data_IF_973297830206
#
_entry.id   IF_973297830206
#
_cell.length_a   1.000
_cell.length_b   1.000
_cell.length_c   1.000
_cell.angle_alpha   90.00
_cell.angle_beta   90.00
_cell.angle_gamma   90.00
#
_symmetry.space_group_name_H-M   'P 1'
#
loop_
_entity.id
_entity.type
_entity.pdbx_description
1 polymer ?
#
# COMPACT_ATOMS: atom_id res chain seq x y z
N UNK A 1 -0.30 -19.92 -18.51
CA UNK A 1 0.06 -19.66 -16.95
C UNK A 1 -1.15 -19.89 -17.01
N UNK A 2 -1.44 -20.71 -15.92
CA UNK A 2 -3.13 -20.35 -15.25
C UNK A 2 -2.68 -19.50 -13.62
N UNK A 3 -2.80 -18.65 -13.22
CA UNK A 3 -2.60 -18.36 -12.32
C UNK A 3 -3.97 -17.70 -11.11
N UNK A 4 -4.19 -18.33 -10.02
CA UNK A 4 -4.97 -17.86 -8.59
C UNK A 4 -3.44 -16.67 -7.72
N UNK A 5 -4.62 -15.41 -8.07
CA UNK A 5 -4.15 -14.04 -7.02
C UNK A 5 -5.16 -14.63 -6.01
N UNK A 6 -4.67 -14.79 -4.69
CA UNK A 6 -5.50 -14.75 -2.99
C UNK A 6 -4.73 -13.48 -1.95
N UNK A 7 -5.63 -13.70 -0.96
CA UNK A 7 -5.13 -12.87 -0.22
C UNK A 7 -5.99 -10.94 -0.51
N UNK A 8 -6.40 -10.93 -1.61
CA UNK A 8 -7.16 -9.49 -1.68
C UNK A 8 -8.34 -9.88 -1.23
N UNK A 9 -9.32 -8.54 -0.85
CA UNK A 9 -10.90 -8.32 -1.16
C UNK A 9 -11.49 -8.70 -2.30
N UNK A 10 -10.60 -7.88 -3.35
CA UNK A 10 -10.93 -8.23 -4.62
C UNK A 10 -10.45 -7.17 -5.77
N UNK A 11 -11.53 -6.92 -6.79
CA UNK A 11 -10.84 -6.45 -7.77
C UNK A 11 -12.57 -5.70 -8.68
N UNK A 12 -12.36 -4.50 -9.19
CA UNK A 12 -11.75 -3.50 -9.07
C UNK A 12 -11.14 -2.59 -7.68
N UNK A 13 -10.29 -2.07 -7.62
CA UNK A 13 -10.03 -1.45 -6.17
C UNK A 13 -10.73 -0.67 -5.63
N UNK A 14 -11.72 -1.15 -4.59
CA UNK A 14 -12.40 -0.25 -3.56
C UNK A 14 -11.77 -0.63 -1.74
N UNK A 15 -10.82 -0.63 -1.88
CA UNK A 15 -10.23 -1.38 -0.47
C UNK A 15 -8.78 -0.29 0.17
N UNK A 16 -7.90 -0.88 -0.67
CA UNK A 16 -6.72 -0.91 -0.30
C UNK A 16 -5.41 -1.06 -1.20
N UNK A 17 -4.56 -1.52 -0.79
CA UNK A 17 -3.06 -1.55 -1.90
C UNK A 17 -2.92 -2.68 -2.12
N UNK A 18 -3.66 -3.67 -1.87
CA UNK A 18 -3.36 -5.41 -2.26
C UNK A 18 -4.36 -5.27 -3.46
N UNK A 19 -5.27 -4.51 -3.46
CA UNK A 19 -6.57 -4.69 -4.26
C UNK A 19 -6.26 -4.27 -5.58
N UNK A 20 -5.64 -2.90 -5.50
CA UNK A 20 -4.82 -1.60 -6.35
C UNK A 20 -3.73 -3.05 -7.49
N UNK A 21 -2.91 -3.33 -6.26
CA UNK A 21 -1.57 -4.08 -6.62
C UNK A 21 -2.24 -4.99 -7.38
N UNK A 22 -3.36 -5.85 -7.19
CA UNK A 22 -3.50 -7.66 -7.61
C UNK A 22 -4.39 -6.76 -8.80
N UNK A 23 -5.53 -5.63 -8.60
CA UNK A 23 -6.04 -5.35 -10.08
C UNK A 23 -4.88 -4.78 -11.20
N UNK A 24 -3.83 -5.08 -10.77
CA UNK A 24 -2.96 -3.70 -11.88
C UNK A 24 -1.70 -5.14 -12.35
N UNK A 25 -1.54 -6.21 -11.27
CA UNK A 25 -0.80 -6.95 -12.14
C UNK A 25 -1.72 -8.20 -12.63
N UNK A 26 -3.08 -8.29 -12.15
CA UNK A 26 -3.78 -9.31 -12.99
C UNK A 26 -4.29 -9.09 -14.52
N UNK A 27 -4.60 -7.97 -14.89
CA UNK A 27 -4.23 -7.26 -16.05
C UNK A 27 -2.92 -6.99 -16.36
N UNK A 28 -1.89 -6.70 -16.50
CA UNK A 28 -0.52 -7.11 -16.96
C UNK A 28 -0.73 -8.37 -17.17
N UNK A 29 -0.65 -9.47 -16.33
CA UNK A 29 -0.50 -10.70 -16.26
C UNK A 29 -1.57 -11.49 -18.13
N UNK A 30 -2.82 -11.12 -17.45
CA UNK A 30 -4.03 -11.52 -18.95
C UNK A 30 -3.32 -10.75 -20.33
N UNK A 31 -2.86 -9.80 -20.13
CA UNK A 31 -2.46 -9.09 -21.51
C UNK A 31 -1.20 -10.03 -22.38
N UNK A 32 -0.52 -10.31 -21.40
CA UNK A 32 0.79 -11.41 -21.64
C UNK A 32 0.14 -12.33 -22.29
N UNK A 33 -1.44 -13.27 -21.85
CA UNK A 33 -1.89 -14.59 -22.75
C UNK A 33 -1.60 -15.38 -21.43
N UNK A 34 -1.50 -14.79 -19.90
CA UNK A 34 -2.09 -15.74 -18.89
C UNK A 34 -3.61 -15.55 -18.40
N UNK A 35 -3.87 -17.03 -18.01
CA UNK A 35 -5.29 -16.98 -17.85
C UNK A 35 -5.09 -17.07 -15.66
N UNK A 36 -5.67 -15.67 -15.74
CA UNK A 36 -5.75 -15.21 -14.24
C UNK A 36 -7.04 -14.87 -13.73
N UNK A 37 -6.75 -15.68 -12.24
CA UNK A 37 -8.22 -15.96 -11.52
C UNK A 37 -7.39 -15.04 -10.22
N UNK A 38 -8.61 -13.89 -9.82
CA UNK A 38 -8.68 -12.99 -8.77
C UNK A 38 -9.70 -13.60 -7.84
N UNK A 39 -9.48 -13.60 -6.55
CA UNK A 39 -10.28 -14.20 -5.10
C UNK A 39 -10.92 -13.00 -4.89
N UNK A 40 -12.23 -12.78 -4.86
CA UNK A 40 -12.93 -11.54 -4.40
C UNK A 40 -13.85 -12.24 -3.15
N UNK A 41 -13.67 -11.52 -2.08
CA UNK A 41 -14.97 -11.56 -1.22
C UNK A 41 -16.24 -11.32 -1.67
N UNK A 42 -17.31 -12.05 -1.51
CA UNK A 42 -18.91 -12.17 -1.51
C UNK A 42 -19.27 -10.27 -0.98
N UNK A 43 -18.82 -9.82 -0.26
CA UNK A 43 -19.36 -8.39 -0.28
C UNK A 43 -18.66 -7.30 -1.06
N UNK A 44 -17.83 -8.07 -1.88
CA UNK A 44 -17.55 -6.90 -2.89
C UNK A 44 -18.24 -6.09 -3.84
N UNK A 45 -18.08 -4.95 -3.95
CA UNK A 45 -19.50 -4.21 -4.32
C UNK A 45 -19.46 -4.63 -6.18
N UNK A 46 -18.85 -5.25 -6.67
CA UNK A 46 -18.14 -5.60 -8.19
C UNK A 46 -18.53 -6.90 -8.22
N UNK A 47 -19.83 -7.47 -8.81
CA UNK A 47 -20.49 -8.75 -8.60
C UNK A 47 -20.07 -9.83 -10.20
N UNK A 48 -19.19 -9.23 -11.26
CA UNK A 48 -19.29 -9.54 -12.15
C UNK A 48 -18.41 -11.06 -11.85
N UNK A 49 -18.27 -12.03 -12.49
CA UNK A 49 -17.54 -13.09 -12.73
C UNK A 49 -15.99 -12.44 -13.44
N UNK A 50 -16.13 -11.61 -14.07
CA UNK A 50 -14.79 -10.97 -15.33
C UNK A 50 -14.58 -9.83 -14.55
N UNK A 51 -13.46 -9.14 -15.16
CA UNK A 51 -13.19 -8.38 -15.00
C UNK A 51 -12.17 -7.76 -16.60
N UNK A 52 -12.58 -6.61 -17.44
CA UNK A 52 -11.78 -7.63 -19.01
C UNK A 52 -11.67 -9.03 -19.29
N UNK A 53 -10.16 -9.25 -19.49
CA UNK A 53 -9.86 -10.46 -19.14
C UNK A 53 -9.64 -11.47 -18.55
N UNK A 54 -9.82 -10.77 -17.43
CA UNK A 54 -9.66 -11.39 -15.70
C UNK A 54 -10.40 -11.95 -15.25
N UNK A 55 -10.52 -13.30 -14.74
CA UNK A 55 -11.21 -13.82 -13.92
C UNK A 55 -11.56 -13.69 -12.36
N UNK A 56 -13.20 -13.35 -11.88
CA UNK A 56 -13.16 -13.00 -10.31
C UNK A 56 -13.74 -14.73 -10.13
N UNK A 57 -13.48 -15.07 -8.62
CA UNK A 57 -14.34 -15.62 -8.15
C UNK A 57 -14.46 -15.73 -6.75
N UNK A 58 -15.74 -14.96 -6.53
CA UNK A 58 -16.40 -14.75 -5.36
C UNK A 58 -16.66 -15.81 -4.15
N UNK A 59 -15.67 -15.51 -3.24
CA UNK A 59 -15.83 -16.68 -2.06
C UNK A 59 -16.44 -15.49 -0.65
N UNK A 60 -17.30 -16.94 0.15
CA UNK A 60 -18.39 -15.67 1.22
C UNK A 60 -17.06 -15.74 2.44
N UNK A 61 -17.24 -14.59 2.54
CA UNK A 61 -16.81 -13.76 3.84
C UNK A 61 -17.49 -12.81 4.51
N UNK A 62 -17.52 -13.60 5.88
CA UNK A 62 -18.75 -12.96 6.86
C UNK A 62 -17.76 -11.49 7.69
N UNK A 63 -17.33 -10.86 6.86
CA UNK A 63 -17.23 -9.45 7.13
C UNK A 63 -17.67 -9.04 8.83
N UNK A 64 -18.82 -9.40 8.82
CA UNK A 64 -19.86 -8.43 10.04
C UNK A 64 -18.52 -9.72 11.60
N UNK A 65 -17.85 -10.62 11.48
CA UNK A 65 -16.98 -11.15 12.13
C UNK A 65 -15.72 -10.41 12.12
N UNK A 66 -15.73 -9.01 11.85
CA UNK A 66 -14.27 -8.36 11.31
C UNK A 66 -13.30 -9.39 11.61
N UNK A 67 -12.08 -9.24 12.18
CA UNK A 67 -10.44 -9.98 11.63
C UNK A 67 -10.73 -11.59 11.56
N UNK A 68 -11.70 -11.99 12.64
CA UNK A 68 -11.71 -13.58 12.66
C UNK A 68 -13.04 -14.17 11.46
N UNK A 69 -13.40 -13.08 10.10
CA UNK A 69 -13.82 -13.29 9.05
C UNK A 69 -13.07 -13.72 7.90
N UNK A 70 -11.93 -12.89 8.27
CA UNK A 70 -10.72 -12.93 7.30
C UNK A 70 -10.54 -14.53 7.17
N UNK A 71 -10.30 -15.15 8.14
CA UNK A 71 -9.72 -16.57 8.44
C UNK A 71 -11.03 -17.54 7.41
N UNK A 72 -12.21 -16.99 7.74
CA UNK A 72 -13.16 -18.08 7.01
C UNK A 72 -13.30 -17.65 5.20
N UNK A 73 -12.99 -16.49 5.11
CA UNK A 73 -12.78 -15.85 3.73
C UNK A 73 -11.27 -16.70 3.15
N UNK A 74 -10.18 -16.56 3.68
CA UNK A 74 -9.18 -17.60 3.04
C UNK A 74 -9.32 -19.10 2.79
N UNK A 75 -9.82 -19.23 3.60
CA UNK A 75 -10.09 -21.21 3.70
C UNK A 75 -11.21 -21.22 2.81
N UNK A 76 -12.09 -20.50 2.52
CA UNK A 76 -12.88 -20.47 1.48
C UNK A 76 -12.29 -20.70 -0.10
N UNK A 77 -11.28 -19.32 -0.05
CA UNK A 77 -10.51 -19.24 -1.19
C UNK A 77 -9.36 -20.25 -1.49
N UNK A 78 -9.05 -20.69 -0.68
CA UNK A 78 -8.00 -21.44 -0.58
C UNK A 78 -8.98 -23.26 -0.92
N UNK A 79 -9.65 -23.60 -0.25
CA UNK A 79 -10.81 -24.63 -0.76
C UNK A 79 -11.39 -24.77 -2.16
N UNK A 80 -11.47 -23.16 -2.73
CA UNK A 80 -11.99 -23.18 -3.78
C UNK A 80 -10.99 -23.56 -4.97
N UNK A 81 -9.36 -22.60 -4.79
CA UNK A 81 -8.51 -22.84 -5.58
C UNK A 81 -7.95 -24.47 -6.07
N UNK A 82 -8.22 -25.59 -4.39
CA UNK A 82 -7.76 -26.60 -5.10
C UNK A 82 -8.92 -27.48 -6.19
N UNK A 83 -9.62 -27.26 -6.04
CA UNK A 83 -10.55 -27.60 -7.24
C UNK A 83 -10.10 -27.29 -8.58
N UNK A 84 -9.50 -26.99 -9.28
CA UNK A 84 -8.20 -26.07 -9.90
C UNK A 84 -7.32 -26.81 -10.29
N UNK A 85 -6.74 -26.95 -11.73
CA UNK A 85 -5.54 -26.75 -11.41
C UNK A 85 -4.43 -25.55 -11.64
N UNK A 86 -4.18 -24.90 -11.24
CA UNK A 86 -3.37 -23.73 -11.23
C UNK A 86 -2.10 -24.41 -11.14
N UNK A 87 -0.97 -23.39 -12.43
CA UNK A 87 -0.03 -23.53 -12.24
C UNK A 87 1.07 -22.89 -11.39
N UNK A 88 0.56 -21.62 -10.88
CA UNK A 88 1.19 -20.78 -9.59
C UNK A 88 -0.42 -20.23 -9.01
N UNK A 89 0.17 -20.55 -7.38
CA UNK A 89 -0.99 -19.41 -6.71
C UNK A 89 -0.03 -18.41 -6.06
N UNK A 90 0.05 -17.08 -6.27
CA UNK A 90 0.27 -16.39 -5.77
C UNK A 90 -0.36 -15.37 -4.59
N UNK A 91 -0.16 -15.53 -3.56
CA UNK A 91 -0.81 -15.22 -2.20
C UNK A 91 -0.22 -13.82 -1.68
N UNK A 92 -1.14 -12.67 -1.56
CA UNK A 92 -0.86 -11.54 -1.33
C UNK A 92 -0.83 -11.34 0.01
N UNK A 93 -0.24 -11.58 1.04
CA UNK A 93 0.00 -11.45 2.87
C UNK A 93 -0.20 -12.97 3.06
N UNK A 94 -0.42 -13.19 4.60
CA UNK A 94 -0.14 -14.11 4.86
C UNK A 94 -0.81 -14.22 6.73
N UNK A 95 -1.04 -13.06 7.09
CA UNK A 95 -1.64 -13.04 8.61
C UNK A 95 -2.80 -14.00 8.87
N UNK A 96 -3.82 -14.28 8.19
CA UNK A 96 -5.09 -15.78 8.39
C UNK A 96 -4.68 -16.57 7.34
N UNK A 97 -4.24 -16.66 6.34
CA UNK A 97 -3.76 -17.47 5.86
C UNK A 97 -2.52 -18.49 5.66
N UNK A 98 -1.95 -18.37 6.86
CA UNK A 98 -0.31 -19.37 7.00
C UNK A 98 -1.35 -20.27 7.52
N UNK A 99 -2.12 -20.40 8.54
CA UNK A 99 -2.33 -21.44 9.08
C UNK A 99 -2.78 -22.56 8.22
N UNK A 100 -3.51 -22.31 6.61
CA UNK A 100 -4.20 -23.01 6.17
C UNK A 100 -2.88 -23.69 4.92
N UNK A 101 -2.03 -23.01 4.83
CA UNK A 101 -1.08 -23.30 4.11
C UNK A 101 -0.88 -24.67 3.41
N UNK A 102 -1.01 -25.49 4.51
CA UNK A 102 -0.78 -27.88 4.36
C UNK A 102 -1.92 -27.48 3.53
N UNK A 103 -3.50 -26.20 2.87
CA UNK A 103 -4.14 -26.76 2.04
C UNK A 103 -4.31 -25.88 0.86
N UNK A 104 -3.60 -25.58 0.46
CA UNK A 104 -2.50 -24.91 -0.86
C UNK A 104 -2.89 -26.39 -1.72
N UNK A 105 -3.38 -26.01 -3.07
CA UNK A 105 -3.37 -26.75 -4.13
C UNK A 105 -1.99 -27.18 -3.94
N UNK A 106 -1.32 -28.90 -3.63
CA UNK A 106 0.04 -29.45 -3.89
C UNK A 106 0.08 -29.34 -5.30
N UNK A 107 -0.46 -29.13 -6.41
CA UNK A 107 0.19 -29.53 -7.77
C UNK A 107 0.33 -27.94 -8.51
N UNK A 108 0.17 -26.93 -7.77
CA UNK A 108 0.66 -25.29 -7.88
C UNK A 108 1.89 -25.05 -7.31
N UNK A 109 2.32 -24.55 -7.85
CA UNK A 109 3.68 -23.39 -6.79
C UNK A 109 2.91 -22.27 -6.40
N UNK A 110 3.17 -22.14 -4.84
CA UNK A 110 2.72 -21.48 -3.75
C UNK A 110 4.23 -20.19 -4.12
N UNK A 111 3.33 -18.75 -4.11
CA UNK A 111 4.48 -17.82 -4.35
C UNK A 111 3.86 -16.86 -3.07
N UNK A 112 4.49 -16.57 -2.16
CA UNK A 112 3.66 -15.42 -1.46
C UNK A 112 4.39 -14.40 -1.20
N UNK A 113 3.83 -13.10 -1.30
CA UNK A 113 4.33 -12.01 -0.93
C UNK A 113 3.90 -11.59 0.70
N UNK A 114 5.47 -11.60 1.08
CA UNK A 114 5.53 -10.98 2.42
C UNK A 114 4.62 -9.57 3.23
N UNK A 115 4.75 -8.90 2.63
CA UNK A 115 3.62 -7.62 2.88
C UNK A 115 4.92 -6.89 3.28
N UNK A 116 4.58 -5.95 4.34
CA UNK A 116 5.33 -5.38 5.52
C UNK A 116 5.40 -6.44 6.68
N UNK A 117 6.14 -6.19 8.04
CA UNK A 117 6.18 -7.34 9.46
C UNK A 117 4.93 -7.01 10.23
N UNK A 118 3.91 -7.51 9.68
CA UNK A 118 2.72 -7.18 10.27
C UNK A 118 2.64 -7.16 11.67
N UNK A 119 3.45 -8.19 12.28
CA UNK A 119 3.60 -8.09 13.75
C UNK A 119 4.17 -6.78 14.23
N UNK A 120 4.56 -5.76 13.62
CA UNK A 120 5.29 -4.91 14.17
C UNK A 120 3.96 -3.99 14.56
N UNK A 121 2.95 -3.92 14.07
CA UNK A 121 1.79 -2.75 14.00
C UNK A 121 1.52 -2.86 15.57
N UNK A 122 1.64 -1.55 16.08
CA UNK A 122 1.30 -0.99 17.00
C UNK A 122 -0.29 -1.21 17.54
N UNK A 123 -1.38 -0.72 16.70
CA UNK A 123 -2.21 -1.52 16.91
C UNK A 123 -2.99 -3.05 17.15
N UNK A 124 -2.22 -3.89 17.43
CA UNK A 124 -2.28 -5.29 17.50
C UNK A 124 -1.80 -5.43 19.02
N UNK A 125 -2.52 -6.02 19.82
CA UNK A 125 -2.25 -6.60 21.06
C UNK A 125 -0.68 -7.40 21.16
N UNK A 126 0.32 -7.45 21.99
CA UNK A 126 1.64 -8.47 22.03
C UNK A 126 0.89 -9.92 21.88
N UNK A 127 -0.06 -10.38 22.37
CA UNK A 127 -0.64 -11.73 21.94
C UNK A 127 -1.17 -11.79 20.39
N UNK A 128 -1.65 -11.05 19.29
CA UNK A 128 -2.03 -11.32 18.14
C UNK A 128 -0.32 -10.67 17.10
N UNK A 129 0.50 -9.89 17.85
CA UNK A 129 1.74 -9.88 17.56
C UNK A 129 2.42 -11.13 17.72
N UNK A 130 2.54 -11.94 18.50
CA UNK A 130 3.49 -13.32 18.61
C UNK A 130 2.54 -14.34 17.48
N UNK A 131 1.22 -14.07 17.67
CA UNK A 131 0.41 -14.95 16.39
C UNK A 131 0.96 -14.76 14.93
N UNK A 132 1.14 -13.17 15.02
CA UNK A 132 1.49 -12.95 13.49
C UNK A 132 3.04 -12.98 13.04
N UNK A 133 3.61 -13.16 14.12
CA UNK A 133 5.16 -13.47 13.66
C UNK A 133 5.56 -15.60 13.35
N UNK A 134 4.28 -15.68 14.14
CA UNK A 134 4.47 -17.31 13.45
C UNK A 134 3.79 -17.60 13.05
N UNK A 135 2.93 -16.90 12.29
CA UNK A 135 2.15 -17.38 10.76
C UNK A 135 3.24 -16.51 9.87
N UNK A 136 4.07 -15.32 10.10
CA UNK A 136 5.46 -15.15 9.52
C UNK A 136 6.23 -16.76 8.92
N UNK A 137 6.37 -17.00 10.21
CA UNK A 137 7.63 -18.33 10.05
C UNK A 137 6.88 -19.97 9.61
N UNK A 138 5.90 -19.45 9.43
CA UNK A 138 4.93 -20.88 8.68
C UNK A 138 5.30 -20.60 7.51
N UNK A 139 4.30 -19.00 7.10
CA UNK A 139 4.90 -19.54 5.67
C UNK A 139 5.65 -19.17 4.78
N UNK A 140 7.23 -18.87 5.35
CA UNK A 140 8.85 -18.64 5.30
C UNK A 140 8.66 -20.35 4.61
N UNK A 141 8.41 -21.20 6.08
CA UNK A 141 8.75 -23.02 5.53
C UNK A 141 7.84 -23.07 4.98
N UNK A 142 7.14 -22.93 4.12
CA UNK A 142 5.87 -23.99 3.53
C UNK A 142 5.72 -23.14 1.78
N UNK A 143 6.05 -21.89 1.87
CA UNK A 143 5.89 -21.51 0.40
C UNK A 143 7.60 -21.73 -0.52
N UNK A 144 7.02 -21.91 -1.52
CA UNK A 144 8.26 -22.51 -2.34
C UNK A 144 9.16 -21.01 -2.51
N UNK A 145 8.68 -19.84 -2.78
CA UNK A 145 9.13 -18.57 -3.29
C UNK A 145 8.00 -17.38 -2.46
N UNK A 146 9.62 -16.99 -2.02
CA UNK A 146 8.77 -15.57 -1.16
C UNK A 146 9.25 -14.26 -2.29
N UNK A 147 8.32 -13.24 -1.89
CA UNK A 147 8.19 -12.24 -2.78
C UNK A 147 8.22 -10.80 -1.58
N UNK A 148 9.34 -10.06 -1.60
CA UNK A 148 9.55 -8.89 -0.51
C UNK A 148 9.02 -7.12 -1.75
N UNK A 149 8.48 -6.65 -1.11
CA UNK A 149 7.85 -5.59 -1.62
C UNK A 149 9.07 -4.23 -1.63
N UNK A 150 9.73 -4.27 -0.42
CA UNK A 150 10.76 -3.73 -0.32
C UNK A 150 12.05 -4.15 0.21
N UNK A 151 12.88 -3.41 -0.04
CA UNK A 151 14.23 -3.79 0.39
C UNK A 151 14.52 -4.50 1.77
N UNK A 152 14.62 -3.18 2.70
CA UNK A 152 14.27 -3.76 4.02
C UNK A 152 13.54 -5.04 4.29
N UNK A 153 12.43 -5.44 3.95
CA UNK A 153 12.09 -7.13 3.85
C UNK A 153 12.74 -7.89 3.11
N UNK A 154 13.09 -7.83 2.39
CA UNK A 154 13.62 -8.83 1.53
C UNK A 154 15.15 -9.12 2.56
N UNK A 155 16.14 -8.06 3.07
CA UNK A 155 17.01 -8.35 4.24
C UNK A 155 16.88 -8.86 5.20
N UNK A 156 15.70 -8.42 6.21
CA UNK A 156 15.23 -8.53 6.99
C UNK A 156 14.86 -10.32 7.18
N UNK A 157 14.06 -11.16 6.01
CA UNK A 157 13.86 -12.22 5.72
C UNK A 157 14.92 -13.10 5.75
N UNK A 158 15.75 -12.32 5.15
CA UNK A 158 17.23 -13.35 4.36
C UNK A 158 18.05 -13.17 5.87
N UNK A 159 17.85 -12.14 6.65
CA UNK A 159 18.58 -12.49 8.33
C UNK A 159 18.17 -13.23 9.39
N UNK A 160 16.43 -12.95 9.31
CA UNK A 160 15.98 -13.61 10.33
C UNK A 160 15.50 -15.40 10.26
N UNK A 161 15.57 -15.33 8.73
CA UNK A 161 14.64 -17.27 8.66
C UNK A 161 16.19 -17.27 7.81
N UNK A 162 16.97 -16.87 7.31
CA UNK A 162 17.94 -17.64 5.90
C UNK A 162 17.31 -17.55 5.16
N UNK A 163 16.38 -17.48 4.69
CA UNK A 163 15.65 -17.31 3.30
C UNK A 163 15.67 -16.08 2.27
N UNK A 164 16.06 -16.89 1.36
CA UNK A 164 15.85 -15.94 -0.31
C UNK A 164 14.51 -15.31 -0.64
N UNK A 165 14.19 -14.24 -0.83
CA UNK A 165 13.02 -13.46 -1.44
C UNK A 165 13.13 -12.57 -2.86
N UNK A 166 12.25 -12.72 -3.55
CA UNK A 166 12.16 -12.02 -5.14
C UNK A 166 12.24 -10.62 -4.70
N UNK A 167 12.60 -9.77 -4.82
CA UNK A 167 12.35 -8.28 -4.56
C UNK A 167 11.03 -7.78 -5.78
N UNK A 168 9.68 -7.68 -5.66
CA UNK A 168 8.85 -6.69 -6.59
C UNK A 168 8.05 -5.76 -5.53
N UNK A 169 8.32 -4.40 -5.95
CA UNK A 169 7.85 -3.64 -5.31
C UNK A 169 6.20 -3.25 -5.82
N UNK A 170 5.51 -2.04 -4.95
CA UNK A 170 4.17 -1.63 -5.49
C UNK A 170 4.55 -0.86 -6.77
N UNK A 171 3.37 -0.70 -7.38
CA UNK A 171 3.76 0.33 -9.07
C UNK A 171 3.40 1.48 -8.46
N UNK A 172 3.70 2.98 -9.36
CA UNK A 172 2.45 3.67 -9.68
C UNK A 172 2.39 4.66 -10.88
N UNK A 173 1.65 5.13 -11.37
CA UNK A 173 1.57 5.80 -12.80
C UNK A 173 1.80 7.49 -12.48
N UNK A 174 2.95 7.96 -13.42
CA UNK A 174 2.43 9.13 -12.87
C UNK A 174 0.86 10.02 -13.95
N UNK A 175 0.34 10.52 -12.88
CA UNK A 175 -0.87 11.47 -13.21
C UNK A 175 -0.62 12.25 -14.54
N UNK A 176 -1.90 12.29 -15.43
CA UNK A 176 -1.91 13.42 -16.08
C UNK A 176 -2.17 14.69 -15.56
N UNK A 177 -2.19 15.91 -16.20
CA UNK A 177 -2.12 17.20 -15.57
C UNK A 177 -3.39 17.59 -14.61
N UNK A 178 -2.55 18.37 -13.39
CA UNK A 178 -4.02 18.16 -13.09
C UNK A 178 -5.08 18.65 -12.92
N UNK A 179 -6.08 18.74 -12.74
CA UNK A 179 -7.75 19.48 -13.11
C UNK A 179 -7.23 20.70 -11.92
N UNK A 180 -7.45 21.44 -12.04
CA UNK A 180 -7.31 22.84 -10.92
C UNK A 180 -8.71 23.19 -10.53
N UNK A 181 -9.79 22.71 -11.27
CA UNK A 181 -11.46 23.28 -11.10
C UNK A 181 -11.25 22.43 -9.98
N UNK A 182 -11.20 21.59 -9.93
CA UNK A 182 -11.49 20.07 -9.04
C UNK A 182 -11.01 20.39 -7.71
N UNK A 183 -10.04 21.83 -7.41
CA UNK A 183 -9.85 22.17 -5.68
C UNK A 183 -10.89 23.29 -5.61
N UNK A 184 -11.88 23.44 -6.32
CA UNK A 184 -13.69 24.59 -5.91
C UNK A 184 -14.46 23.87 -5.13
N UNK A 185 -14.11 22.60 -5.60
CA UNK A 185 -15.26 22.26 -4.23
C UNK A 185 -14.68 21.90 -3.36
N UNK A 186 -13.46 21.99 -2.78
CA UNK A 186 -12.88 22.02 -1.36
C UNK A 186 -12.57 23.50 -0.94
N UNK A 187 -12.88 24.23 -1.79
CA UNK A 187 -11.92 25.95 -1.21
C UNK A 187 -10.98 25.89 -0.93
N UNK A 188 -10.23 25.18 -2.37
CA UNK A 188 -8.52 25.05 -1.88
C UNK A 188 -8.03 25.83 -3.48
N UNK A 189 -6.81 26.37 -3.10
CA UNK A 189 -6.43 26.84 -3.91
C UNK A 189 -4.55 26.61 -4.43
N UNK A 190 -4.31 26.32 -5.93
CA UNK A 190 -2.87 25.47 -5.73
C UNK A 190 -1.85 26.40 -5.11
N UNK A 191 -0.81 25.35 -3.99
CA UNK A 191 0.26 25.67 -3.41
C UNK A 191 -0.08 26.14 -1.98
N UNK A 192 -1.61 26.84 -1.36
CA UNK A 192 -1.63 26.82 -0.56
C UNK A 192 -2.89 26.30 0.63
N UNK A 193 -2.17 24.91 0.53
CA UNK A 193 -2.19 23.65 1.32
C UNK A 193 -1.31 22.77 1.32
N UNK A 194 -1.18 21.90 2.79
CA UNK A 194 -0.50 20.74 2.30
C UNK A 194 -1.76 19.67 2.96
N UNK A 195 -0.90 18.52 2.26
CA UNK A 195 -2.12 17.24 2.14
C UNK A 195 -1.12 15.88 3.01
N UNK A 196 -1.95 15.09 3.60
CA UNK A 196 -2.04 14.21 4.42
C UNK A 196 -3.08 13.20 4.10
N UNK A 197 -2.33 12.02 3.23
CA UNK A 197 -3.34 10.47 2.85
C UNK A 197 -2.87 9.70 3.69
N UNK A 198 -4.08 9.17 4.67
CA UNK A 198 -3.77 7.93 5.15
C UNK A 198 -4.88 7.39 5.79
N UNK A 199 -4.60 5.86 6.17
CA UNK A 199 -5.75 5.26 6.90
C UNK A 199 -5.59 5.93 8.39
N UNK A 200 -6.53 5.92 8.98
CA UNK A 200 -6.11 6.29 10.81
C UNK A 200 -5.92 5.60 11.59
N UNK A 201 -4.53 4.86 11.67
CA UNK A 201 -3.67 4.30 12.37
C UNK A 201 -2.73 5.17 13.11
N UNK A 202 -2.25 4.52 14.31
CA UNK A 202 -1.03 5.03 14.81
C UNK A 202 -0.26 5.05 14.45
N UNK A 203 0.29 4.01 13.57
CA UNK A 203 1.59 3.97 12.82
C UNK A 203 1.96 4.20 12.01
N UNK A 204 0.82 5.07 11.22
CA UNK A 204 1.07 6.32 10.16
C UNK A 204 1.25 7.49 10.71
N UNK A 205 1.44 8.00 11.99
CA UNK A 205 2.24 9.21 12.86
C UNK A 205 1.17 10.24 12.13
N UNK A 206 -0.09 10.14 11.96
CA UNK A 206 -0.60 11.15 12.05
C UNK A 206 -0.73 12.41 12.78
N UNK A 207 -0.81 11.86 14.48
CA UNK A 207 -1.32 12.41 15.53
C UNK A 207 0.33 13.56 15.57
N UNK A 208 1.58 13.03 15.55
CA UNK A 208 2.77 14.25 15.22
C UNK A 208 2.89 14.80 14.11
N UNK A 209 2.25 14.59 13.44
CA UNK A 209 1.91 15.81 12.04
C UNK A 209 0.50 16.74 12.51
N UNK A 210 -0.17 16.61 12.84
CA UNK A 210 -1.16 17.31 13.56
C UNK A 210 -0.80 17.98 14.35
N UNK A 211 0.18 17.42 15.36
CA UNK A 211 0.63 18.24 16.77
C UNK A 211 1.61 19.17 16.26
N UNK A 212 2.92 19.22 15.42
CA UNK A 212 3.65 20.12 14.75
C UNK A 212 2.84 20.98 14.02
N UNK A 213 2.00 20.93 12.69
CA UNK A 213 1.29 21.60 12.27
C UNK A 213 0.53 22.58 12.99
N UNK A 214 -0.08 22.53 13.96
CA UNK A 214 -0.93 23.48 14.88
C UNK A 214 0.00 24.14 15.57
N UNK A 215 1.32 23.71 16.22
CA UNK A 215 2.41 24.21 17.07
C UNK A 215 2.78 25.23 15.98
N UNK A 216 3.35 24.81 14.43
CA UNK A 216 3.87 25.62 13.77
C UNK A 216 3.85 26.90 13.28
N UNK A 217 1.61 27.19 14.00
CA UNK A 217 1.34 28.01 13.13
C UNK A 217 1.43 28.36 11.81
N UNK A 218 1.20 27.25 11.00
CA UNK A 218 1.00 27.67 9.57
C UNK A 218 0.16 28.60 8.83
N UNK A 219 0.57 29.15 7.61
CA UNK A 219 -0.60 30.04 6.92
C UNK A 219 -1.83 29.23 6.24
N UNK A 220 -0.89 28.22 5.32
CA UNK A 220 -1.99 27.68 4.77
C UNK A 220 -2.90 26.18 5.10
N UNK A 221 -3.66 25.85 5.17
CA UNK A 221 -4.54 24.36 5.82
C UNK A 221 -3.38 23.38 5.73
N UNK A 222 -3.67 22.51 6.73
CA UNK A 222 -3.35 20.84 6.19
C UNK A 222 -4.59 20.28 5.98
N UNK A 223 -4.90 19.52 4.81
CA UNK A 223 -5.87 18.60 4.38
C UNK A 223 -5.39 17.28 4.53
N UNK A 224 -6.11 16.51 5.79
CA UNK A 224 -6.22 14.86 5.88
C UNK A 224 -7.58 14.32 5.30
N UNK A 225 -6.94 13.23 4.46
CA UNK A 225 -7.91 12.42 3.85
C UNK A 225 -7.57 11.01 3.88
N UNK A 226 -8.51 10.35 4.83
CA UNK A 226 -8.94 9.50 5.12
C UNK A 226 -10.18 9.04 6.07
N UNK A 227 -10.45 7.85 6.37
CA UNK A 227 -11.55 7.18 6.96
C UNK A 227 -11.90 7.45 8.71
N UNK A 228 -12.31 8.37 9.16
CA UNK A 228 -11.78 8.75 11.01
C UNK A 228 -13.09 8.41 11.28
N UNK A 229 -13.91 7.02 10.97
CA UNK A 229 -15.15 6.12 11.48
C UNK A 229 -14.25 5.43 12.73
N UNK A 230 -12.78 4.96 12.82
CA UNK A 230 -12.36 4.25 13.53
C UNK A 230 -11.98 4.92 14.96
N UNK A 231 -12.04 3.99 15.64
CA UNK A 231 -11.67 5.20 17.33
C UNK A 231 -10.78 5.83 17.15
N UNK A 232 -9.51 6.36 16.62
CA UNK A 232 -8.33 6.95 16.70
C UNK A 232 -8.85 7.77 15.51
N UNK A 233 -9.49 7.21 14.73
CA UNK A 233 -9.64 8.79 13.40
C UNK A 233 -10.85 9.80 14.29
N UNK A 234 -11.69 9.37 14.86
CA UNK A 234 -12.70 9.90 15.65
C UNK A 234 -11.67 10.93 17.25
N UNK A 235 -10.98 10.29 17.25
CA UNK A 235 -10.15 11.05 18.14
C UNK A 235 -9.46 12.21 18.05
N UNK A 236 -8.70 11.85 16.71
CA UNK A 236 -7.74 12.81 15.71
C UNK A 236 -8.96 13.70 15.41
N UNK A 237 -10.14 13.64 15.11
CA UNK A 237 -10.77 14.84 14.50
C UNK A 237 -11.80 15.36 15.54
N UNK A 238 -11.53 14.99 16.98
CA UNK A 238 -12.02 15.80 18.12
C UNK A 238 -11.09 16.62 18.44
N UNK A 239 -9.47 16.06 18.63
CA UNK A 239 -8.76 16.78 18.81
C UNK A 239 -8.03 18.19 18.31
N UNK A 240 -7.90 18.33 16.49
CA UNK A 240 -6.92 18.73 16.05
C UNK A 240 -8.34 19.20 14.70
N UNK A 241 -9.56 18.74 14.57
CA UNK A 241 -9.90 19.89 13.48
C UNK A 241 -10.27 21.23 13.63
N UNK A 242 -9.75 22.23 13.11
CA UNK A 242 -10.10 23.58 12.89
C UNK A 242 -9.98 23.95 11.53
N UNK A 243 -10.04 25.25 11.42
CA UNK A 243 -10.32 26.26 9.78
C UNK A 243 -8.64 25.70 9.16
N UNK A 244 -7.48 25.52 9.89
CA UNK A 244 -5.91 25.30 9.35
C UNK A 244 -5.89 23.78 9.69
N UNK A 245 -6.73 22.51 9.82
CA UNK A 245 -6.82 21.38 9.77
C UNK A 245 -8.20 21.09 9.88
N UNK A 246 -7.92 20.88 8.03
CA UNK A 246 -9.16 20.15 7.20
C UNK A 246 -9.18 18.66 7.38
N UNK A 247 -10.55 17.62 7.94
CA UNK A 247 -10.12 16.49 7.51
C UNK A 247 -11.47 15.98 6.53
N UNK A 248 -11.01 15.60 5.14
CA UNK A 248 -12.27 15.40 4.26
C UNK A 248 -12.99 14.33 4.08
N UNK A 249 -12.83 13.17 5.41
CA UNK A 249 -13.03 11.97 5.10
C UNK A 249 -12.22 11.35 4.11
N UNK A 250 -13.40 10.20 3.59
CA UNK A 250 -12.40 9.83 2.44
C UNK A 250 -12.31 9.94 0.85
N UNK A 251 -11.72 9.98 0.12
CA UNK A 251 -11.74 10.10 -1.42
C UNK A 251 -11.46 9.23 -1.96
N UNK A 252 -11.81 8.64 -3.01
CA UNK A 252 -11.07 7.23 -3.69
C UNK A 252 -11.24 7.54 -5.32
N UNK A 253 -11.83 8.88 -5.64
CA UNK A 253 -11.89 9.06 -6.98
C UNK A 253 -10.41 9.55 -7.50
N UNK A 254 -9.50 9.16 -7.90
CA UNK A 254 -8.30 9.21 -8.65
C UNK A 254 -7.77 10.14 -9.13
N UNK A 255 -8.60 11.35 -10.12
CA UNK A 255 -8.58 12.40 -10.33
C UNK A 255 -8.22 13.19 -9.51
N UNK A 256 -9.44 13.17 -8.64
CA UNK A 256 -9.26 14.35 -7.59
C UNK A 256 -8.41 13.90 -6.52
N UNK A 257 -7.93 12.75 -5.84
CA UNK A 257 -6.45 12.55 -5.44
C UNK A 257 -5.37 12.58 -6.06
N UNK A 258 -5.21 13.36 -7.68
CA UNK A 258 -4.08 13.25 -7.80
C UNK A 258 -3.78 14.97 -8.36
N UNK A 259 -5.43 15.30 -8.46
CA UNK A 259 -5.13 17.13 -8.55
C UNK A 259 -4.73 17.63 -7.84
N UNK A 260 -5.48 16.77 -6.25
CA UNK A 260 -4.78 17.02 -4.65
C UNK A 260 -3.42 17.15 -4.09
N UNK A 261 -2.87 16.04 -4.83
CA UNK A 261 -1.31 15.83 -4.67
C UNK A 261 -0.69 16.60 -5.46
N UNK A 262 -0.68 16.94 -6.51
CA UNK A 262 0.05 18.06 -7.91
C UNK A 262 0.09 19.15 -7.14
N UNK A 263 -1.12 19.75 -6.97
CA UNK A 263 -1.38 20.81 -6.69
C UNK A 263 -1.01 21.49 -5.02
N UNK A 264 -0.58 20.53 -3.71
CA UNK A 264 -0.27 20.29 -2.32
C UNK A 264 0.92 21.46 -2.70
N UNK A 265 0.93 21.99 -1.58
CA UNK A 265 2.36 22.61 -1.32
C UNK A 265 3.59 22.30 -0.66
N UNK A 266 3.41 20.76 0.22
CA UNK A 266 4.08 19.88 0.82
C UNK A 266 2.76 18.97 0.97
N UNK A 267 3.57 17.62 0.75
CA UNK A 267 3.11 16.02 1.02
C UNK A 267 3.27 15.45 2.37
N UNK A 268 2.79 15.10 3.62
CA UNK A 268 3.14 14.05 4.21
C UNK A 268 2.84 12.68 4.42
N UNK A 269 4.16 11.79 4.54
CA UNK A 269 3.78 10.72 4.78
C UNK A 269 4.58 9.99 6.02
N UNK A 270 3.63 10.13 7.23
CA UNK A 270 3.73 9.49 8.39
C UNK A 270 3.96 8.19 8.92
N UNK A 271 3.75 7.14 7.45
CA UNK A 271 3.81 5.79 7.69
C UNK A 271 5.40 5.06 8.15
N UNK A 272 5.21 4.36 9.01
CA UNK A 272 6.22 3.56 9.76
C UNK A 272 6.38 2.23 9.85
N UNK A 273 5.30 1.80 9.46
CA UNK A 273 5.25 0.04 9.16
C UNK A 273 4.71 0.06 7.87
N UNK A 274 5.28 -1.22 7.39
CA UNK A 274 5.08 -1.95 6.11
C UNK A 274 6.43 -1.83 5.06
N UNK A 275 6.02 -2.07 3.72
CA UNK A 275 6.90 -2.34 2.72
C UNK A 275 6.87 -1.05 2.05
N UNK A 276 6.92 -1.06 0.90
CA UNK A 276 6.82 0.02 -0.19
C UNK A 276 5.59 0.34 -0.09
N UNK A 277 5.27 1.59 0.19
CA UNK A 277 4.14 2.32 0.28
C UNK A 277 3.31 3.00 -0.66
N UNK A 278 2.10 2.65 -1.42
CA UNK A 278 1.59 2.78 -2.57
C UNK A 278 1.39 4.44 -2.85
N UNK A 279 0.86 4.92 -1.33
CA UNK A 279 0.13 6.23 -1.27
C UNK A 279 1.92 7.05 -1.41
N UNK A 280 2.82 7.08 -1.17
CA UNK A 280 4.31 7.43 -1.05
C UNK A 280 4.82 7.24 -2.64
N UNK A 281 4.81 6.23 -3.51
CA UNK A 281 5.07 6.45 -4.87
C UNK A 281 3.52 7.11 -5.29
N UNK A 282 2.88 7.33 -5.30
CA UNK A 282 1.67 8.36 -6.15
C UNK A 282 1.99 9.97 -5.46
N UNK A 283 2.63 10.13 -4.29
CA UNK A 283 2.76 11.46 -3.77
C UNK A 283 4.35 12.01 -4.91
N UNK A 284 5.23 10.71 -4.66
CA UNK A 284 6.34 10.55 -6.05
C UNK A 284 6.25 10.68 -7.42
N UNK A 285 5.16 10.13 -7.64
CA UNK A 285 4.59 10.59 -9.68
C UNK A 285 4.02 11.64 -9.50
N UNK A 286 3.61 12.22 -8.49
CA UNK A 286 2.37 13.40 -8.67
C UNK A 286 3.76 14.64 -8.28
N UNK A 287 4.78 14.88 -8.50
CA UNK A 287 6.06 15.35 -7.83
C UNK A 287 5.79 16.40 -6.89
N UNK A 288 4.75 15.80 -5.41
CA UNK A 288 4.83 16.15 -4.44
C UNK A 288 6.47 16.81 -3.92
N UNK A 289 6.20 17.94 -3.12
CA UNK A 289 7.17 18.52 -1.89
C UNK A 289 7.31 17.19 -0.79
N UNK A 290 8.08 16.20 -0.45
CA UNK A 290 7.61 15.45 0.45
C UNK A 290 8.15 15.71 1.53
N UNK A 291 7.25 15.29 3.24
CA UNK A 291 8.41 15.42 3.95
C UNK A 291 7.38 13.99 4.78
N UNK A 292 8.47 12.89 5.10
CA UNK A 292 8.81 11.92 5.34
C UNK A 292 8.91 11.79 6.52
N UNK A 293 7.98 10.57 7.39
CA UNK A 293 8.91 9.86 8.62
C UNK A 293 10.01 9.56 8.26
N UNK A 294 11.16 9.67 9.04
CA UNK A 294 12.30 8.96 9.14
C UNK A 294 12.32 7.27 9.77
N UNK A 295 12.19 6.68 8.49
CA UNK A 295 12.74 5.00 9.06
C UNK A 295 13.14 4.38 7.77
N UNK A 296 13.77 3.14 7.45
CA UNK A 296 14.29 2.48 7.11
C UNK A 296 13.72 1.91 5.92
N UNK A 297 12.06 2.22 5.75
CA UNK A 297 11.31 2.20 4.39
C UNK A 297 11.22 3.63 3.44
N UNK A 298 10.81 4.44 3.98
CA UNK A 298 10.90 5.90 4.06
C UNK A 298 12.04 6.23 2.88
N UNK A 299 13.38 6.01 3.85
CA UNK A 299 14.73 6.20 3.10
C UNK A 299 14.93 5.20 2.18
N UNK A 300 14.56 4.02 2.39
CA UNK A 300 15.04 3.17 0.92
C UNK A 300 14.35 3.68 -0.34
N UNK A 301 13.05 4.60 -0.07
CA UNK A 301 12.49 4.78 -1.46
C UNK A 301 12.74 5.89 -1.65
N UNK A 302 12.94 7.27 -1.02
CA UNK A 302 13.14 8.48 -0.93
C UNK A 302 14.81 8.78 -1.20
N UNK A 303 15.49 8.03 -0.30
CA UNK A 303 16.68 8.09 -0.29
C UNK A 303 17.44 9.49 0.18
N UNK A 304 17.78 10.67 -0.18
CA UNK A 304 18.03 12.02 0.46
C UNK A 304 16.95 12.97 -0.30
N UNK A 305 16.26 12.64 -1.63
CA UNK A 305 14.91 13.57 -2.12
C UNK A 305 13.80 13.65 -1.31
N UNK A 306 13.64 13.89 -0.11
CA UNK A 306 12.53 14.78 0.73
C UNK A 306 13.32 14.91 2.22
N UNK A 307 11.89 15.27 3.02
CA UNK A 307 12.55 15.80 4.62
C UNK A 307 12.35 15.07 5.11
N UNK A 308 12.77 14.46 6.15
CA UNK A 308 12.67 13.86 7.29
C UNK A 308 12.47 13.85 8.55
N UNK A 309 11.47 14.02 9.19
CA UNK A 309 11.25 13.91 10.62
C UNK A 309 11.01 12.89 11.18
N UNK A 310 11.45 12.71 12.69
CA UNK A 310 11.72 11.45 13.88
C UNK A 310 10.38 11.83 14.63
N UNK A 311 10.36 13.06 15.26
CA UNK A 311 9.10 13.92 16.00
C UNK A 311 8.45 15.08 15.82
N UNK A 312 7.29 14.92 16.68
CA UNK A 312 6.40 16.47 16.30
C UNK A 312 7.57 17.99 16.36
N UNK A 313 8.32 17.37 17.46
CA UNK A 313 9.30 18.72 17.64
C UNK A 313 10.22 18.96 16.51
N UNK A 314 10.99 18.13 15.49
CA UNK A 314 11.74 18.38 14.43
C UNK A 314 10.79 18.42 13.28
N UNK A 315 9.38 17.90 13.31
CA UNK A 315 8.84 18.72 12.07
C UNK A 315 8.34 20.09 12.60
N UNK A 316 8.15 20.35 13.86
CA UNK A 316 7.58 21.65 13.68
C UNK A 316 9.15 22.47 13.60
N UNK A 317 9.93 22.11 13.80
CA UNK A 317 10.91 23.18 13.69
C UNK A 317 11.31 23.24 11.62
N UNK A 318 11.21 21.90 11.27
CA UNK A 318 11.17 21.95 9.81
C UNK A 318 9.81 22.72 9.29
N UNK A 319 8.98 23.12 10.01
CA UNK A 319 7.82 23.55 8.83
C UNK A 319 7.98 25.14 9.37
N UNK A 320 8.38 25.73 10.41
CA UNK A 320 8.76 27.18 10.89
C UNK A 320 9.90 27.68 9.57
N UNK A 321 10.79 26.43 9.15
CA UNK A 321 11.96 27.40 8.63
C UNK A 321 12.23 26.66 7.20
N UNK A 322 10.73 26.24 6.72
CA UNK A 322 10.51 25.83 5.42
C UNK A 322 10.42 27.06 4.22
N UNK A 323 10.62 26.50 3.19
CA UNK A 323 10.95 27.70 2.11
C UNK A 323 10.32 27.12 0.87
N UNK A 324 8.97 27.36 0.44
CA UNK A 324 8.46 26.78 -0.52
C UNK A 324 9.17 26.81 -2.04
N UNK A 325 9.85 27.90 -2.33
CA UNK A 325 10.67 28.22 -3.51
C UNK A 325 12.04 27.45 -3.27
N UNK A 326 12.31 26.69 -2.56
CA UNK A 326 14.06 26.47 -2.13
C UNK A 326 14.15 25.83 -3.67
N UNK A 327 14.86 25.09 -4.71
CA UNK A 327 15.59 24.44 -5.53
C UNK A 327 15.65 23.09 -5.15
N UNK A 328 16.03 22.80 -3.86
CA UNK A 328 15.92 21.39 -3.38
C UNK A 328 14.74 20.48 -4.03
N UNK A 329 13.53 21.34 -3.64
CA UNK A 329 12.30 20.57 -4.10
C UNK A 329 12.23 20.09 -5.50
N UNK A 330 12.62 21.15 -6.40
CA UNK A 330 12.46 21.01 -7.84
C UNK A 330 13.40 19.66 -8.23
N UNK A 331 14.47 19.82 -7.86
CA UNK A 331 15.57 18.50 -7.96
C UNK A 331 15.24 17.34 -6.81
N UNK A 332 15.13 17.28 -5.94
CA UNK A 332 14.10 16.08 -5.40
C UNK A 332 12.80 15.64 -6.06
N UNK A 333 11.94 16.23 -6.38
CA UNK A 333 10.77 16.07 -7.29
C UNK A 333 11.00 15.52 -8.36
N UNK A 334 11.95 16.08 -9.34
CA UNK A 334 12.49 15.47 -10.64
C UNK A 334 13.04 13.89 -10.65
N UNK A 335 13.76 14.06 -9.34
CA UNK A 335 14.51 12.52 -9.00
C UNK A 335 13.52 11.44 -8.62
N UNK A 336 12.56 11.91 -8.05
CA UNK A 336 11.46 11.38 -7.32
C UNK A 336 10.96 10.78 -8.79
N UNK A 337 9.93 11.73 -9.61
CA UNK A 337 9.07 11.07 -10.95
C UNK A 337 10.27 10.51 -11.89
N UNK A 338 11.38 10.38 -11.59
CA UNK A 338 12.56 9.55 -12.23
C UNK A 338 12.59 7.93 -11.85
N UNK A 339 12.29 8.08 -10.53
CA UNK A 339 12.58 7.04 -9.94
C UNK A 339 11.11 6.19 -10.34
N UNK A 340 10.18 6.78 -9.78
CA UNK A 340 8.99 6.16 -10.27
C UNK A 340 9.37 5.33 -11.61
N UNK A 341 9.31 6.03 -12.96
CA UNK A 341 9.47 5.89 -14.21
C UNK A 341 10.21 4.37 -14.15
N UNK A 342 11.87 4.68 -13.67
CA UNK A 342 12.59 3.75 -13.28
C UNK A 342 12.55 2.44 -12.68
N UNK A 343 12.02 2.93 -11.77
CA UNK A 343 12.09 1.57 -10.91
C UNK A 343 10.58 1.18 -9.80
N UNK A 344 9.43 1.77 -10.37
CA UNK A 344 8.23 1.84 -9.95
C UNK A 344 6.84 1.68 -10.96
N UNK A 345 7.38 1.65 -12.04
CA UNK A 345 6.40 1.99 -13.25
C UNK A 345 5.66 0.33 -13.54
N UNK A 346 4.84 -0.07 -13.89
CA UNK A 346 3.95 -1.39 -14.16
C UNK A 346 4.96 -2.47 -14.84
N UNK A 347 6.04 -1.62 -16.24
CA UNK A 347 6.86 -2.46 -16.83
C UNK A 347 8.06 -2.65 -15.85
N UNK A 348 8.63 -2.02 -14.97
CA UNK A 348 9.63 -2.38 -14.27
C UNK A 348 9.46 -3.11 -13.42
N UNK A 349 8.46 -3.61 -12.64
CA UNK A 349 8.59 -3.95 -11.67
C UNK A 349 7.23 -5.36 -12.53
N UNK A 350 6.26 -5.17 -13.32
CA UNK A 350 6.09 -6.53 -13.57
C UNK A 350 6.46 -7.09 -14.91
N UNK A 351 7.30 -6.63 -15.65
CA UNK A 351 8.01 -7.60 -16.51
C UNK A 351 9.16 -8.31 -15.79
N UNK A 352 9.64 -8.20 -14.72
CA UNK A 352 10.85 -9.26 -13.92
C UNK A 352 10.02 -9.82 -12.88
N UNK A 353 8.80 -9.53 -12.94
CA UNK A 353 7.89 -10.94 -12.12
C UNK A 353 7.52 -11.60 -13.22
N UNK A 354 6.45 -11.27 -14.25
CA UNK A 354 6.42 -12.66 -14.92
C UNK A 354 7.40 -13.16 -15.22
N UNK A 355 8.54 -12.04 -15.92
CA UNK A 355 9.52 -13.92 -16.05
C UNK A 355 10.08 -14.72 -14.79
N UNK A 356 9.98 -13.67 -13.46
CA UNK A 356 10.56 -14.84 -12.56
C UNK A 356 9.10 -16.06 -12.77
N UNK A 357 7.91 -15.77 -12.94
CA UNK A 357 6.49 -16.56 -12.45
C UNK A 357 6.96 -17.60 -13.65
N UNK A 358 7.75 -17.38 -14.83
CA UNK A 358 7.77 -18.18 -16.38
C UNK A 358 8.81 -19.17 -15.96
N UNK A 359 10.10 -18.87 -14.99
CA UNK A 359 10.58 -19.48 -14.47
C UNK A 359 11.04 -20.43 -13.44
N UNK A 360 10.44 -20.37 -12.57
CA UNK A 360 9.99 -21.19 -11.62
C UNK A 360 9.35 -22.34 -12.01
N UNK A 361 8.30 -21.77 -12.94
CA UNK A 361 7.53 -22.95 -13.86
C UNK A 361 8.49 -24.04 -14.83
N UNK A 362 9.76 -23.52 -15.23
CA UNK A 362 10.87 -24.29 -15.79
C UNK A 362 11.93 -25.67 -15.01
N UNK A 363 12.19 -24.90 -14.14
CA UNK A 363 12.75 -25.58 -12.91
C UNK A 363 11.99 -26.79 -12.28
N UNK A 364 10.90 -27.34 -12.25
CA UNK A 364 10.22 -28.54 -12.26
C UNK A 364 10.24 -29.02 -13.36
#
# INVERSE_FOLDING_TARGET
MKIAILGSRGIPNAYGGFEQYAEQLSRFLADRGCEVYVYCSSAHPYKASKLGKVFLKHQYDPEWLGTAGQFVYDYNCIRDARKEKFDIVYQLGYTSSAIFNRMMPASAILITNMDGMEWQRSKYSPMVQRFLKWSESLVVKRSHYLIADAIPIQEYIRKQYHAAAYYSAYTSVIPAHADESLLEAYSLVKKQYSLLIARMEPENNIEPVLEAYAAAAQQYPLIVIGNTDNHFGRYLLKKFATPNIRFLGSIYDKPILDTLRQCSAFYFHGHSVGGTNPSLLEAMASKCSIIAHDNVYNRSVLQEHALFFATADELKDILININQQDLFYERANAHNVATIEKQYSEAAVFEPLYHFFRSVLKSE
#
